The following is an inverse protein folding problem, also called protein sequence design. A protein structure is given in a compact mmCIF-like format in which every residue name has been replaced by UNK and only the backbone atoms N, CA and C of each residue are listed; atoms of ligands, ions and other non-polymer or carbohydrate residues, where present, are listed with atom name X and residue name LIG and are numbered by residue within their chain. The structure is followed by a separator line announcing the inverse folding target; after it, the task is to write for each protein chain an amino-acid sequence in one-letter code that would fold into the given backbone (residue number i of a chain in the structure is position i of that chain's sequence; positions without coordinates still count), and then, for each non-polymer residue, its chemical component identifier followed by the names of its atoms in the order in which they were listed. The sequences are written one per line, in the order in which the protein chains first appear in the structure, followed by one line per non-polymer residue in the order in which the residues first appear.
data_IF_092251851555
#
_entry.id   IF_092251851555
#
_cell.length_a   1.000
_cell.length_b   1.000
_cell.length_c   1.000
_cell.angle_alpha   90.00
_cell.angle_beta   90.00
_cell.angle_gamma   90.00
#
_symmetry.space_group_name_H-M   'P 1'
#
loop_
_entity.id
_entity.type
_entity.pdbx_description
1 polymer ?
#
# COMPACT_ATOMS: atom_id res chain seq x y z
N UNK A 1 5.50 14.92 10.18
CA UNK A 1 5.64 14.44 8.55
C UNK A 1 5.92 12.97 8.81
N UNK A 2 5.79 11.37 8.73
CA UNK A 2 6.16 9.97 8.92
C UNK A 2 7.03 9.69 8.22
N UNK A 3 6.90 10.11 6.12
CA UNK A 3 7.53 9.40 5.30
C UNK A 3 9.23 9.50 5.88
N UNK A 4 9.88 10.64 5.77
CA UNK A 4 11.27 9.83 5.98
C UNK A 4 11.93 8.89 6.91
N UNK A 5 11.01 8.63 7.72
CA UNK A 5 11.18 7.09 8.73
C UNK A 5 11.21 6.27 8.18
N UNK A 6 10.79 5.62 6.90
CA UNK A 6 10.67 4.52 6.22
C UNK A 6 11.82 4.56 5.27
N UNK A 7 12.87 5.99 5.16
CA UNK A 7 13.67 5.46 4.10
C UNK A 7 15.28 4.99 4.24
N UNK A 8 15.44 4.45 5.13
CA UNK A 8 16.45 3.76 5.86
C UNK A 8 15.85 2.18 6.41
N UNK A 9 14.74 2.38 5.86
CA UNK A 9 14.10 0.47 6.60
C UNK A 9 13.67 0.09 4.98
N UNK A 10 13.97 -1.48 5.40
CA UNK A 10 13.11 -2.31 4.45
C UNK A 10 11.56 -2.06 4.33
N UNK A 11 11.08 -1.57 5.40
CA UNK A 11 9.34 -1.06 5.12
C UNK A 11 9.17 -0.68 3.99
N UNK A 12 8.00 -1.12 3.49
CA UNK A 12 7.31 -0.04 2.27
C UNK A 12 6.93 1.05 3.19
N UNK A 13 7.03 2.54 2.40
CA UNK A 13 6.56 3.93 3.01
C UNK A 13 4.85 3.43 2.60
N UNK A 14 4.78 4.53 3.52
CA UNK A 14 2.76 4.30 3.67
C UNK A 14 2.40 4.49 2.54
N UNK A 15 2.97 5.02 1.54
CA UNK A 15 1.85 5.75 0.38
C UNK A 15 1.94 4.02 -0.46
N UNK A 16 3.29 3.60 -0.78
CA UNK A 16 3.54 2.27 -1.26
C UNK A 16 2.54 1.22 -0.66
N UNK A 17 2.60 1.08 0.91
CA UNK A 17 1.70 0.45 1.43
C UNK A 17 0.01 0.81 1.08
N UNK A 18 -0.29 1.40 0.92
CA UNK A 18 -1.57 2.06 0.43
C UNK A 18 -2.47 1.86 -0.59
N UNK A 19 -0.98 1.77 -1.68
CA UNK A 19 -1.56 1.19 -3.56
C UNK A 19 -1.41 -0.44 -3.49
N UNK A 20 -0.77 -0.87 -2.54
CA UNK A 20 -0.96 -2.28 -2.07
C UNK A 20 -2.44 -2.86 -1.39
N UNK A 21 -2.84 -2.19 -0.72
CA UNK A 21 -4.15 -2.21 -0.43
C UNK A 21 -5.01 -2.07 -1.22
N UNK A 22 -5.13 -0.74 -1.70
CA UNK A 22 -6.10 -0.76 -2.65
C UNK A 22 -5.75 -1.57 -4.28
N UNK A 23 -4.47 -2.21 -4.71
CA UNK A 23 -4.70 -2.92 -5.39
C UNK A 23 -5.05 -4.13 -4.62
N UNK A 24 -5.53 -4.85 -4.01
CA UNK A 24 -5.77 -5.67 -3.01
C UNK A 24 -7.11 -5.81 -3.37
N UNK A 25 -7.74 -4.59 -2.48
CA UNK A 25 -8.91 -4.42 -2.23
C UNK A 25 -10.07 -4.42 -4.04
N UNK A 26 -9.27 -3.72 -4.75
CA UNK A 26 -9.84 -3.62 -6.04
C UNK A 26 -9.92 -4.68 -6.74
N UNK A 27 -9.42 -5.63 -6.32
CA UNK A 27 -8.91 -7.18 -6.84
C UNK A 27 -9.93 -7.74 -6.41
N UNK A 28 -11.22 -7.84 -5.22
CA UNK A 28 -12.32 -8.10 -4.57
C UNK A 28 -13.28 -7.83 -4.98
N UNK A 29 -13.63 -5.85 -5.04
CA UNK A 29 -14.49 -5.13 -5.29
C UNK A 29 -14.68 -5.76 -7.10
N UNK A 30 -13.77 -5.93 -7.85
CA UNK A 30 -14.16 -6.21 -9.38
C UNK A 30 -13.92 -7.24 -9.56
N UNK A 31 -13.87 -8.67 -8.68
CA UNK A 31 -14.46 -9.66 -9.24
C UNK A 31 -15.14 -10.86 -8.39
N UNK A 32 -16.36 -9.59 -7.95
CA UNK A 32 -17.29 -10.30 -7.88
C UNK A 32 -18.28 -10.80 -8.76
N UNK A 33 -17.95 -12.52 -8.76
CA UNK A 33 -19.43 -12.46 -9.74
C UNK A 33 -20.88 -12.50 -9.54
#
# INVERSE_FOLDING_TARGET
EVVPLFNECAMPTPQQFQQILENIANKYIQNTP
#
